data_IF_461113199683
#
_entry.id   IF_461113199683
#
_cell.length_a   1.000
_cell.length_b   1.000
_cell.length_c   1.000
_cell.angle_alpha   90.00
_cell.angle_beta   90.00
_cell.angle_gamma   90.00
#
_symmetry.space_group_name_H-M   'P 1'
#
loop_
_entity.id
_entity.type
_entity.pdbx_description
1 polymer ?
#
# COMPACT_ATOMS: atom_id res chain seq x y z
N UNK A 1 22.05 -34.72 -11.53
CA UNK A 1 22.61 -34.49 -10.30
C UNK A 1 22.79 -32.67 -10.07
N UNK A 2 21.58 -32.13 -9.51
CA UNK A 2 22.07 -30.77 -9.91
C UNK A 2 21.94 -29.93 -8.77
N UNK A 3 23.29 -29.33 -7.62
CA UNK A 3 24.08 -28.73 -6.25
C UNK A 3 23.12 -27.29 -6.64
N UNK A 4 22.50 -27.11 -5.46
CA UNK A 4 21.63 -25.75 -5.49
C UNK A 4 22.51 -25.36 -3.97
N UNK A 5 22.96 -24.19 -5.03
CA UNK A 5 24.06 -23.06 -4.11
C UNK A 5 23.16 -22.75 -2.89
N UNK A 6 23.35 -22.94 -1.53
CA UNK A 6 22.33 -21.94 -0.73
C UNK A 6 23.33 -20.62 -0.97
N UNK A 7 22.59 -19.53 -1.18
CA UNK A 7 22.87 -18.27 -0.51
C UNK A 7 22.87 -18.31 0.71
N UNK A 8 24.00 -17.78 1.26
CA UNK A 8 24.83 -17.96 2.53
C UNK A 8 23.73 -16.42 2.94
N UNK A 9 22.67 -16.44 4.03
CA UNK A 9 22.17 -15.32 4.82
C UNK A 9 23.54 -14.15 5.27
N UNK A 10 23.40 -13.08 5.17
CA UNK A 10 24.57 -12.05 5.83
C UNK A 10 23.93 -12.16 7.62
N UNK A 11 24.64 -12.58 8.23
CA UNK A 11 24.55 -12.53 9.35
C UNK A 11 24.84 -11.14 9.97
N UNK A 12 23.82 -10.11 9.88
CA UNK A 12 23.76 -9.24 10.42
C UNK A 12 24.48 -8.59 11.88
N UNK A 13 25.28 -8.85 12.50
CA UNK A 13 26.07 -8.57 13.80
C UNK A 13 25.49 -7.10 14.02
N UNK A 14 24.72 -6.98 14.91
CA UNK A 14 24.33 -5.33 15.15
C UNK A 14 25.76 -5.01 16.21
N UNK A 15 25.82 -3.15 15.79
CA UNK A 15 26.87 -2.94 16.68
C UNK A 15 26.68 -3.33 18.03
N UNK A 16 27.55 -3.12 18.82
CA UNK A 16 28.18 -3.49 20.42
C UNK A 16 27.35 -2.40 20.96
N UNK A 17 27.46 -1.48 20.33
CA UNK A 17 26.98 -0.23 20.93
C UNK A 17 25.36 -0.04 21.25
N UNK A 18 24.66 -0.91 19.73
CA UNK A 18 23.47 -0.85 19.79
C UNK A 18 22.89 -2.11 20.86
N UNK A 19 23.79 -2.76 21.27
CA UNK A 19 23.17 -3.56 22.44
C UNK A 19 23.05 -3.50 23.72
N UNK A 20 24.06 -2.15 24.11
CA UNK A 20 24.73 -1.49 25.54
C UNK A 20 23.23 -0.60 25.03
N UNK A 21 22.45 0.32 24.72
CA UNK A 21 21.80 0.97 24.58
C UNK A 21 20.35 0.24 24.75
N UNK A 22 20.37 -0.95 23.98
CA UNK A 22 19.18 -1.69 24.55
C UNK A 22 18.96 -2.37 25.47
N UNK A 23 20.16 -2.81 26.31
CA UNK A 23 19.93 -3.04 27.30
C UNK A 23 19.94 -1.81 28.46
N UNK A 24 20.01 -0.99 28.08
CA UNK A 24 20.27 0.45 29.05
C UNK A 24 18.60 0.58 29.07
N UNK A 25 17.99 0.89 28.27
CA UNK A 25 16.30 1.33 27.79
C UNK A 25 15.20 0.34 28.73
N UNK A 26 16.20 -0.83 28.45
CA UNK A 26 15.18 -2.27 28.87
C UNK A 26 15.71 -2.06 31.01
N UNK A 27 16.69 -1.84 31.06
CA UNK A 27 16.61 -1.58 32.77
C UNK A 27 15.99 -0.59 33.01
N UNK A 28 16.28 1.10 32.18
CA UNK A 28 15.07 2.45 32.59
C UNK A 28 13.88 1.69 32.48
N UNK A 29 12.94 1.00 31.25
CA UNK A 29 11.38 0.63 31.44
C UNK A 29 11.16 -0.85 32.41
N UNK A 30 12.10 -1.09 33.27
CA UNK A 30 12.16 -2.25 34.03
C UNK A 30 11.37 -3.76 33.04
N UNK A 31 11.73 -3.81 31.92
CA UNK A 31 11.42 -4.66 31.00
C UNK A 31 12.09 -5.86 30.86
N UNK A 32 11.93 -6.91 31.13
CA UNK A 32 12.60 -7.97 31.06
C UNK A 32 13.17 -8.61 29.07
N UNK A 33 14.24 -9.27 29.23
CA UNK A 33 14.21 -9.85 27.67
C UNK A 33 12.81 -10.39 26.79
N UNK A 34 11.97 -11.41 27.80
CA UNK A 34 11.24 -11.75 27.06
C UNK A 34 10.05 -10.80 26.08
N UNK A 35 9.65 -9.95 27.73
CA UNK A 35 8.67 -8.84 27.74
C UNK A 35 8.89 -7.69 26.35
N UNK A 36 9.91 -7.56 26.15
CA UNK A 36 10.72 -6.76 25.08
C UNK A 36 11.11 -7.49 23.82
N UNK A 37 10.74 -8.68 23.84
CA UNK A 37 11.13 -9.94 22.50
C UNK A 37 9.56 -10.15 21.87
N UNK A 38 8.45 -9.85 23.17
CA UNK A 38 6.89 -9.90 22.54
C UNK A 38 6.47 -8.52 22.34
N UNK A 39 6.67 -7.43 22.67
CA UNK A 39 6.61 -6.11 22.91
C UNK A 39 6.85 -5.66 21.12
N UNK A 40 8.14 -6.62 20.71
CA UNK A 40 8.54 -6.21 19.42
C UNK A 40 8.01 -6.88 18.03
N UNK A 41 7.81 -7.70 18.37
CA UNK A 41 7.07 -9.50 18.06
C UNK A 41 5.46 -8.41 17.41
N UNK A 42 5.26 -7.83 18.87
CA UNK A 42 3.69 -7.20 18.73
C UNK A 42 3.95 -6.16 17.64
N UNK A 43 4.76 -5.40 17.98
CA UNK A 43 5.31 -3.87 16.81
C UNK A 43 4.86 -4.83 15.49
N UNK A 44 6.12 -5.39 15.16
CA UNK A 44 6.70 -6.17 14.15
C UNK A 44 5.55 -6.87 12.93
N UNK A 45 4.44 -7.79 13.47
CA UNK A 45 3.22 -8.20 13.58
C UNK A 45 2.17 -7.11 13.23
N UNK A 46 2.00 -5.51 13.95
CA UNK A 46 1.25 -4.51 13.72
C UNK A 46 1.75 -3.95 12.18
N UNK A 47 3.48 -3.67 12.00
CA UNK A 47 3.76 -3.06 11.04
C UNK A 47 3.17 -4.43 9.68
N UNK A 48 3.32 -5.43 9.79
CA UNK A 48 3.52 -6.26 9.01
C UNK A 48 1.71 -6.20 8.42
N UNK A 49 0.65 -5.59 9.31
CA UNK A 49 -0.66 -5.37 8.09
C UNK A 49 -0.27 -4.83 7.27
N UNK A 50 -0.16 -5.47 6.40
CA UNK A 50 -0.52 -4.81 5.01
C UNK A 50 -1.30 -3.82 4.59
N UNK A 51 -0.84 -2.50 5.18
CA UNK A 51 -1.48 -1.03 4.88
C UNK A 51 -2.57 -1.67 3.06
N UNK A 52 -3.72 -1.87 3.66
CA UNK A 52 -4.63 -1.39 2.91
C UNK A 52 -6.15 -0.41 2.97
N UNK A 53 -6.40 -0.24 1.50
CA UNK A 53 -7.72 0.85 1.40
C UNK A 53 -8.59 -0.03 0.66
N UNK A 54 -9.69 0.50 1.18
CA UNK A 54 -11.19 -0.21 0.95
C UNK A 54 -11.61 -0.02 -0.74
N UNK A 55 -12.11 -0.85 -1.45
CA UNK A 55 -12.46 0.06 -3.00
C UNK A 55 -13.57 0.49 -2.69
N UNK A 56 -14.10 1.03 -1.72
CA UNK A 56 -15.32 2.50 -1.81
C UNK A 56 -15.02 3.40 -1.54
N UNK A 57 -13.58 3.79 -1.54
CA UNK A 57 -13.25 5.26 -1.70
C UNK A 57 -12.69 5.80 -3.38
N UNK A 58 -12.87 4.75 -4.50
CA UNK A 58 -12.93 4.84 -5.65
C UNK A 58 -14.22 5.32 -6.25
N UNK A 59 -14.35 6.40 -6.80
CA UNK A 59 -15.29 7.04 -7.34
C UNK A 59 -15.04 7.67 -9.14
N UNK A 60 -16.35 7.76 -9.15
CA UNK A 60 -15.88 7.95 -10.76
C UNK A 60 -15.78 9.72 -11.26
N UNK A 61 -15.66 10.65 -9.99
CA UNK A 61 -15.08 11.66 -10.00
C UNK A 61 -13.46 12.10 -10.24
N UNK A 62 -12.91 11.08 -9.18
CA UNK A 62 -11.35 11.11 -8.97
C UNK A 62 -10.76 9.76 -9.67
N UNK A 63 -9.62 10.32 -10.08
CA UNK A 63 -8.06 8.81 -10.10
C UNK A 63 -7.99 8.37 -8.93
N UNK A 64 -7.73 6.62 -9.63
CA UNK A 64 -7.50 5.95 -8.55
C UNK A 64 -6.55 6.63 -7.10
N UNK A 65 -5.05 7.20 -8.06
CA UNK A 65 -4.38 8.21 -7.37
C UNK A 65 -5.21 9.03 -6.35
N UNK A 66 -5.96 9.69 -7.06
CA UNK A 66 -6.56 11.05 -6.54
C UNK A 66 -7.04 10.21 -5.55
N UNK A 67 -7.69 9.55 -5.63
CA UNK A 67 -8.84 8.65 -4.24
C UNK A 67 -8.01 8.27 -2.93
N UNK A 68 -6.67 7.92 -3.50
CA UNK A 68 -5.83 6.89 -2.29
C UNK A 68 -4.88 7.91 -2.05
N UNK A 69 -4.74 8.62 -2.42
CA UNK A 69 -3.69 9.56 -1.49
C UNK A 69 -4.75 10.92 -0.48
N UNK A 70 -5.71 11.23 -1.21
CA UNK A 70 -6.91 11.54 -0.05
C UNK A 70 -6.91 10.77 0.88
N UNK A 71 -7.37 9.87 0.13
CA UNK A 71 -7.73 8.62 1.65
C UNK A 71 -6.95 8.53 2.27
N UNK A 72 -5.17 8.20 2.54
CA UNK A 72 -4.37 8.29 3.08
C UNK A 72 -3.95 9.52 3.84
N UNK A 73 -4.04 10.53 3.36
CA UNK A 73 -4.21 11.83 4.31
C UNK A 73 -5.11 12.34 5.17
N UNK A 74 -6.35 11.95 4.76
CA UNK A 74 -7.27 12.43 5.78
C UNK A 74 -7.64 11.46 6.19
N UNK A 75 -8.06 10.08 6.19
CA UNK A 75 -8.44 9.37 6.84
C UNK A 75 -7.65 8.30 7.76
N UNK A 76 -6.02 8.51 7.17
CA UNK A 76 -5.01 7.59 7.76
C UNK A 76 -4.51 8.87 8.13
N UNK A 77 -4.42 10.25 8.13
CA UNK A 77 -3.58 11.62 8.92
C UNK A 77 -2.21 10.97 8.62
N UNK A 78 -1.63 10.21 7.16
CA UNK A 78 -0.27 10.44 6.64
C UNK A 78 -0.34 11.81 6.24
N UNK A 79 1.35 12.05 6.09
CA UNK A 79 2.10 13.37 5.58
C UNK A 79 2.19 12.81 4.24
N UNK A 80 2.58 13.74 3.50
CA UNK A 80 2.40 13.57 1.64
C UNK A 80 4.07 12.76 1.62
N UNK A 81 4.87 13.27 2.56
CA UNK A 81 6.20 12.64 2.73
C UNK A 81 6.08 11.31 2.75
N UNK A 82 5.18 10.95 3.93
CA UNK A 82 5.41 9.31 4.19
C UNK A 82 3.98 8.63 3.01
N UNK A 83 3.47 8.95 2.63
CA UNK A 83 2.45 8.27 1.14
C UNK A 83 3.50 8.75 0.03
N UNK A 84 4.45 9.04 0.26
CA UNK A 84 5.33 9.36 -1.33
C UNK A 84 6.39 8.26 -0.96
N UNK A 85 7.02 7.60 0.20
CA UNK A 85 7.46 6.73 0.90
C UNK A 85 7.00 5.25 0.57
N UNK A 86 5.60 5.39 1.10
CA UNK A 86 4.61 3.98 1.11
C UNK A 86 4.37 3.38 -0.59
N UNK A 87 4.20 4.55 -1.66
CA UNK A 87 3.41 4.86 -2.85
C UNK A 87 5.00 4.33 -3.82
N UNK A 88 5.68 5.03 -3.34
CA UNK A 88 7.32 4.78 -4.01
C UNK A 88 7.06 6.17 -4.97
N UNK A 89 6.44 7.30 -4.71
CA UNK A 89 6.21 8.38 -5.94
C UNK A 89 6.52 9.41 -5.43
N UNK A 90 6.92 10.56 -6.50
CA UNK A 90 7.26 11.73 -5.95
C UNK A 90 6.45 12.66 -5.05
N UNK A 91 6.69 13.26 -4.11
CA UNK A 91 5.90 13.98 -3.30
C UNK A 91 5.44 15.46 -3.87
N UNK A 92 5.82 15.89 -5.25
CA UNK A 92 5.10 16.64 -5.78
C UNK A 92 3.78 16.53 -6.83
N UNK A 93 4.11 15.47 -7.23
CA UNK A 93 2.97 14.44 -7.75
C UNK A 93 2.09 14.12 -6.94
N UNK A 94 2.58 13.59 -5.68
CA UNK A 94 1.38 13.57 -4.57
C UNK A 94 0.66 14.61 -4.43
N UNK A 95 1.03 15.62 -4.02
CA UNK A 95 0.39 17.26 -3.78
C UNK A 95 -0.25 17.38 -4.58
N UNK A 96 0.10 17.45 -6.11
CA UNK A 96 -0.90 18.11 -7.29
C UNK A 96 -2.22 16.84 -6.99
N UNK A 97 -2.03 15.81 -7.00
CA UNK A 97 -3.11 14.49 -7.03
C UNK A 97 -3.98 14.56 -6.06
N UNK A 98 -3.62 15.29 -4.76
CA UNK A 98 -4.57 15.62 -3.38
C UNK A 98 -5.08 16.81 -3.55
N UNK A 99 -4.66 17.95 -4.18
CA UNK A 99 -5.24 19.33 -4.46
C UNK A 99 -6.11 19.10 -5.57
N UNK A 100 -6.25 18.34 -6.29
CA UNK A 100 -6.82 17.84 -8.24
C UNK A 100 -8.32 17.31 -6.79
N UNK A 101 -7.96 16.00 -6.00
CA UNK A 101 -8.79 15.02 -5.56
C UNK A 101 -10.06 16.29 -4.49
N UNK A 102 -9.47 16.99 -3.72
CA UNK A 102 -10.09 18.28 -2.99
C UNK A 102 -10.65 19.11 -3.72
N UNK A 103 -10.57 19.66 -4.84
CA UNK A 103 -11.09 20.68 -5.78
C UNK A 103 -12.38 19.50 -6.73
N UNK A 104 -12.19 18.38 -7.68
CA UNK A 104 -12.77 17.98 -7.65
C UNK A 104 -14.10 17.18 -7.11
N UNK A 105 -14.05 17.28 -5.49
CA UNK A 105 -15.07 16.42 -4.88
C UNK A 105 -14.70 17.55 -3.51
N UNK A 106 -15.63 18.05 -3.04
CA UNK A 106 -15.25 19.03 -1.49
C UNK A 106 -15.74 18.09 -0.32
N UNK A 107 -16.27 17.25 -0.78
CA UNK A 107 -17.52 16.39 0.61
C UNK A 107 -16.40 15.25 0.38
N UNK A 108 -16.25 14.81 1.81
CA UNK A 108 -15.83 14.07 2.38
C UNK A 108 -15.57 12.35 1.51
N UNK A 109 -14.50 11.68 1.27
CA UNK A 109 -14.88 10.48 1.43
C UNK A 109 -15.34 9.46 1.91
N UNK A 110 -16.51 8.51 1.02
CA UNK A 110 -17.01 7.31 1.78
C UNK A 110 -16.53 6.93 1.68
N UNK A 111 -16.25 6.03 3.10
CA UNK A 111 -15.47 5.03 3.77
C UNK A 111 -16.89 4.09 4.26
N UNK A 112 -16.60 2.91 3.36
CA UNK A 112 -17.75 1.65 3.72
C UNK A 112 -16.46 0.75 4.55
N UNK A 113 -16.51 0.04 5.70
CA UNK A 113 -16.30 -0.76 6.26
C UNK A 113 -16.04 -2.35 5.53
N UNK A 114 -17.43 -2.30 5.47
CA UNK A 114 -17.82 -3.75 4.73
C UNK A 114 -16.75 -4.05 3.39
N UNK A 115 -16.64 -2.65 2.54
CA UNK A 115 -15.73 -2.72 1.48
C UNK A 115 -14.95 -3.57 1.13
N UNK A 116 -14.65 -4.33 0.22
CA UNK A 116 -13.26 -4.77 -0.24
C UNK A 116 -12.02 -4.27 -0.21
N UNK A 117 -11.04 -4.39 0.45
CA UNK A 117 -9.83 -3.97 0.46
C UNK A 117 -8.88 -4.58 -0.15
N UNK A 118 -7.97 -4.03 -0.50
CA UNK A 118 -6.84 -3.42 -1.44
C UNK A 118 -5.66 -3.36 -0.87
N UNK A 119 -4.52 -4.14 -0.93
CA UNK A 119 -3.31 -4.07 -0.46
C UNK A 119 -2.42 -2.58 -0.72
N UNK A 120 -1.68 -1.71 -0.43
CA UNK A 120 -0.94 -0.39 -0.80
C UNK A 120 -0.13 -1.00 -1.86
N UNK A 121 0.67 -2.06 -1.32
CA UNK A 121 1.97 -2.50 -1.80
C UNK A 121 2.02 -3.35 -3.52
N UNK A 122 0.80 -3.36 -3.64
CA UNK A 122 0.42 -3.05 -5.24
C UNK A 122 0.89 -2.04 -6.10
N UNK A 123 0.93 -0.88 -5.60
CA UNK A 123 1.21 0.37 -5.78
C UNK A 123 2.78 1.04 -5.84
N UNK A 124 3.42 -0.04 -5.46
CA UNK A 124 5.31 0.32 -5.70
C UNK A 124 5.69 0.53 -6.48
N UNK A 125 5.21 -0.65 -7.46
CA UNK A 125 5.86 -1.03 -8.89
C UNK A 125 4.95 0.06 -9.96
N UNK A 126 5.93 0.63 -10.15
CA UNK A 126 5.15 2.58 -10.72
C UNK A 126 5.72 2.09 -12.56
N UNK A 127 5.69 0.93 -13.04
CA UNK A 127 5.42 0.56 -14.81
C UNK A 127 4.22 0.56 -15.12
N UNK A 128 3.45 0.77 -14.29
CA UNK A 128 1.83 0.74 -15.15
C UNK A 128 1.19 1.93 -13.96
N UNK A 129 -0.10 2.59 -14.55
CA UNK A 129 -0.50 3.61 -13.84
C UNK A 129 -1.71 2.88 -12.77
N UNK A 130 -1.84 3.78 -11.66
CA UNK A 130 -2.48 3.16 -11.15
C UNK A 130 -4.03 2.39 -10.86
N UNK A 131 -4.76 2.98 -12.16
CA UNK A 131 -5.46 2.24 -12.41
C UNK A 131 -5.81 0.94 -13.40
N UNK A 132 -4.34 0.99 -14.04
CA UNK A 132 -3.64 -0.45 -14.50
C UNK A 132 -3.39 -1.19 -13.41
N UNK A 133 -2.82 -1.31 -13.14
CA UNK A 133 -2.21 -1.54 -11.52
C UNK A 133 -3.44 -2.70 -10.69
N UNK A 134 -4.17 -1.55 -10.40
CA UNK A 134 -5.47 -2.55 -9.54
C UNK A 134 -6.18 -2.91 -10.44
N UNK A 135 -7.03 -3.35 -11.69
CA UNK A 135 -7.47 -3.38 -12.35
C UNK A 135 -6.91 -4.92 -12.99
N UNK A 136 -5.55 -4.83 -12.87
CA UNK A 136 -4.45 -6.57 -12.62
C UNK A 136 -4.65 -6.87 -11.78
N UNK A 137 -4.18 -6.54 -10.48
CA UNK A 137 -4.49 -7.04 -9.28
C UNK A 137 -5.85 -7.57 -9.01
N UNK A 138 -6.97 -6.65 -9.32
CA UNK A 138 -8.68 -7.01 -9.17
C UNK A 138 -9.05 -8.45 -10.28
N UNK A 139 -8.22 -8.53 -11.54
CA UNK A 139 -8.58 -9.44 -12.19
C UNK A 139 -7.50 -10.56 -12.10
N UNK A 140 -6.49 -10.66 -11.62
CA UNK A 140 -5.37 -11.84 -11.58
C UNK A 140 -5.62 -12.57 -10.24
N UNK A 141 -5.30 -11.67 -9.12
CA UNK A 141 -4.65 -12.24 -8.07
C UNK A 141 -6.69 -12.39 -7.22
N UNK A 142 -7.78 -11.13 -7.68
CA UNK A 142 -9.62 -12.11 -7.18
C UNK A 142 -10.25 -12.72 -8.11
N UNK A 143 -9.54 -12.67 -9.21
CA UNK A 143 -10.21 -13.01 -10.34
C UNK A 143 -11.38 -13.10 -10.89
N UNK A 144 -11.71 -11.74 -10.51
CA UNK A 144 -13.33 -10.88 -11.13
C UNK A 144 -13.32 -10.73 -12.36
N UNK A 145 -14.59 -11.06 -12.69
CA UNK A 145 -15.02 -10.42 -14.27
C UNK A 145 -14.55 -8.94 -14.44
N UNK A 146 -14.61 -8.74 -15.60
CA UNK A 146 -14.46 -7.29 -16.15
C UNK A 146 -15.52 -6.51 -15.56
N UNK A 147 -16.68 -7.02 -15.67
CA UNK A 147 -18.13 -6.59 -15.17
C UNK A 147 -18.07 -6.22 -13.72
N UNK A 148 -17.90 -6.94 -12.43
CA UNK A 148 -17.90 -6.77 -11.51
C UNK A 148 -16.27 -6.35 -11.01
N UNK A 149 -15.62 -6.01 -11.56
CA UNK A 149 -14.24 -4.90 -11.41
C UNK A 149 -14.90 -3.21 -12.18
N UNK A 150 -15.89 -3.58 -13.21
CA UNK A 150 -16.43 -2.03 -13.86
C UNK A 150 -17.41 -1.63 -12.28
N UNK A 151 -18.67 -2.05 -11.96
CA UNK A 151 -18.97 -1.87 -10.77
C UNK A 151 -17.87 -1.65 -9.34
N UNK A 152 -17.30 -2.69 -9.07
CA UNK A 152 -16.43 -2.02 -7.58
C UNK A 152 -15.57 -0.78 -7.91
N UNK A 153 -15.24 -0.48 -9.35
CA UNK A 153 -14.30 0.82 -9.69
C UNK A 153 -15.06 1.87 -10.36
N UNK A 154 -16.67 1.81 -10.54
CA UNK A 154 -17.69 2.81 -10.79
C UNK A 154 -16.99 3.28 -12.01
N UNK A 155 -16.87 2.29 -13.37
CA UNK A 155 -16.23 2.42 -14.42
C UNK A 155 -16.69 1.88 -15.34
N UNK A 156 -17.01 2.28 -16.75
CA UNK A 156 -17.73 1.10 -17.69
C UNK A 156 -16.83 -0.16 -18.18
N UNK A 157 -16.99 -1.49 -18.61
CA UNK A 157 -16.58 -2.52 -18.70
C UNK A 157 -15.86 -2.28 -19.75
N UNK A 158 -16.27 -1.24 -20.88
CA UNK A 158 -15.25 -1.50 -21.93
C UNK A 158 -13.88 -0.61 -21.77
N UNK A 159 -13.80 0.60 -20.43
CA UNK A 159 -12.68 0.91 -19.56
C UNK A 159 -11.83 0.50 -18.80
N UNK A 160 -12.68 -0.58 -18.52
CA UNK A 160 -11.70 -1.80 -17.62
C UNK A 160 -10.73 -3.17 -18.65
N UNK A 161 -11.79 -3.57 -19.71
CA UNK A 161 -11.29 -4.19 -20.75
C UNK A 161 -10.00 -3.49 -21.41
N UNK A 162 -10.11 -2.53 -21.23
CA UNK A 162 -9.17 -1.70 -22.40
C UNK A 162 -8.20 -1.24 -21.25
N UNK A 163 -8.00 -0.90 -20.14
CA UNK A 163 -7.03 -0.64 -19.35
C UNK A 163 -6.20 -1.83 -19.05
N UNK A 164 -7.11 -3.21 -18.83
CA UNK A 164 -6.22 -4.42 -18.72
C UNK A 164 -5.57 -5.20 -20.35
N UNK A 165 -5.93 -4.62 -21.13
CA UNK A 165 -5.11 -4.78 -22.27
C UNK A 165 -4.18 -3.97 -22.72
N UNK A 166 -4.13 -2.82 -21.87
CA UNK A 166 -3.19 -1.76 -22.06
C UNK A 166 -2.11 -2.73 -21.14
N UNK A 167 -2.13 -2.61 -19.70
CA UNK A 167 -1.28 -3.05 -18.74
C UNK A 167 -0.62 -4.29 -19.16
N UNK A 168 -1.51 -5.12 -19.86
CA UNK A 168 -0.83 -6.21 -20.54
C UNK A 168 0.43 -6.71 -21.72
N UNK A 169 -0.39 -5.23 -22.27
CA UNK A 169 0.93 -4.68 -24.03
C UNK A 169 2.34 -4.13 -23.34
N UNK A 170 1.83 -3.49 -21.81
CA UNK A 170 3.28 -3.08 -21.27
C UNK A 170 4.26 -3.77 -20.15
N UNK A 171 3.65 -5.31 -19.69
CA UNK A 171 4.03 -6.16 -18.95
C UNK A 171 4.57 -7.20 -20.07
N UNK A 172 4.66 -7.20 -21.46
CA UNK A 172 4.96 -8.11 -22.22
C UNK A 172 6.41 -8.06 -22.92
#
# INVERSE_FOLDING_TARGET
MVRIRAKRGRSSTLPSSFSEELLTLLHKHKLSLPEAQEALQSLISSSEQEESFPLSIITEELTVLESLVRYLKEERAYSLHSIAEILGRNEKNLWHAYHNATHKKSTPLHVDPSSPTVPLKIFIEQRLSPLETLVVYLKEQRQLSYHEIAELLQRDDRTILTTYMRAKKKDA
#
